data_IF_454884611457
#
_entry.id   IF_454884611457
#
_cell.length_a   1.000
_cell.length_b   1.000
_cell.length_c   1.000
_cell.angle_alpha   90.00
_cell.angle_beta   90.00
_cell.angle_gamma   90.00
#
_symmetry.space_group_name_H-M   'P 1'
#
loop_
_entity.id
_entity.type
_entity.pdbx_description
1 polymer ?
#
# COMPACT_ATOMS: atom_id res chain seq x y z
N UNK A 1 2.52 -17.26 11.82
CA UNK A 1 1.34 -16.05 11.89
C UNK A 1 1.80 -15.01 11.49
N UNK A 2 1.00 -13.86 11.02
CA UNK A 2 1.29 -13.06 10.43
C UNK A 2 1.50 -12.14 11.35
N UNK A 3 2.68 -11.43 11.15
CA UNK A 3 2.85 -10.09 12.32
C UNK A 3 2.01 -9.09 12.48
N UNK A 4 1.50 -8.46 13.23
CA UNK A 4 0.62 -7.37 13.40
C UNK A 4 1.21 -5.93 14.37
N UNK A 5 0.56 -4.76 13.67
CA UNK A 5 1.27 -3.33 14.81
C UNK A 5 0.08 -2.85 15.09
N UNK A 6 -0.23 -1.70 15.39
CA UNK A 6 -1.44 -0.87 15.66
C UNK A 6 -0.17 0.34 14.88
N UNK A 7 -0.84 1.20 14.24
CA UNK A 7 -0.57 2.45 13.18
C UNK A 7 0.30 3.44 14.46
N UNK A 8 -0.78 3.56 15.45
CA UNK A 8 -0.35 4.53 16.60
C UNK A 8 0.76 4.91 16.76
N UNK A 9 1.19 2.94 17.27
CA UNK A 9 2.61 2.58 17.98
C UNK A 9 4.02 2.70 16.61
N UNK A 10 3.45 2.36 15.92
CA UNK A 10 4.72 2.65 14.67
C UNK A 10 4.75 3.74 14.97
N UNK A 11 4.12 4.92 14.95
CA UNK A 11 4.51 6.35 14.68
C UNK A 11 4.59 7.13 15.80
N UNK A 12 4.99 6.87 17.17
CA UNK A 12 5.06 7.01 18.12
C UNK A 12 6.59 7.34 17.89
N UNK A 13 7.01 8.98 18.18
CA UNK A 13 8.56 8.75 18.01
C UNK A 13 9.45 8.67 19.44
N UNK A 14 8.45 8.60 20.42
CA UNK A 14 8.96 8.31 21.76
C UNK A 14 9.43 6.93 22.04
N UNK A 15 9.18 5.79 21.10
CA UNK A 15 8.99 4.25 21.20
C UNK A 15 9.09 3.92 19.54
N UNK A 16 10.75 3.98 19.42
CA UNK A 16 11.12 3.56 18.16
C UNK A 16 10.97 1.58 18.00
N UNK A 17 10.85 1.04 19.31
CA UNK A 17 11.13 -0.32 18.98
C UNK A 17 9.71 -1.04 18.04
N UNK A 18 8.37 -0.62 18.09
CA UNK A 18 7.54 -1.35 16.94
C UNK A 18 7.99 -1.49 15.39
N UNK A 19 8.69 0.12 15.78
CA UNK A 19 8.65 0.16 14.21
C UNK A 19 9.77 -0.78 13.40
N UNK A 20 11.02 -0.69 14.25
CA UNK A 20 12.10 -1.61 14.19
C UNK A 20 11.25 -3.28 14.37
N UNK A 21 10.00 -3.78 14.48
CA UNK A 21 9.96 -5.05 14.79
C UNK A 21 9.21 -5.30 13.41
N UNK A 22 8.34 -4.28 12.55
CA UNK A 22 7.98 -3.75 11.47
C UNK A 22 8.49 -4.18 10.51
N UNK A 23 9.84 -3.55 10.30
CA UNK A 23 10.97 -3.31 9.34
C UNK A 23 11.40 -5.39 9.41
N UNK A 24 11.78 -5.50 10.59
CA UNK A 24 12.32 -7.02 10.80
C UNK A 24 11.09 -8.19 10.24
N UNK A 25 10.00 -7.70 10.15
CA UNK A 25 8.93 -8.63 10.27
C UNK A 25 8.92 -8.64 8.50
N UNK A 26 8.81 -7.58 7.56
CA UNK A 26 8.87 -7.45 6.56
C UNK A 26 10.39 -8.10 5.92
N UNK A 27 11.24 -7.88 6.33
CA UNK A 27 12.63 -8.40 6.10
C UNK A 27 12.66 -10.16 5.97
N UNK A 28 11.61 -10.61 7.21
CA UNK A 28 11.79 -11.96 7.50
C UNK A 28 10.46 -12.85 6.74
N UNK A 29 9.66 -12.51 6.55
CA UNK A 29 8.41 -12.58 6.59
C UNK A 29 7.93 -12.46 5.13
N UNK A 30 8.59 -11.11 4.42
CA UNK A 30 7.76 -10.44 3.17
C UNK A 30 6.64 -9.64 3.47
N UNK A 31 5.74 -9.64 4.73
CA UNK A 31 4.97 -9.51 5.01
C UNK A 31 4.45 -8.90 6.37
N UNK A 32 3.14 -8.11 6.61
CA UNK A 32 3.16 -7.40 8.14
C UNK A 32 1.08 -6.44 7.89
N UNK A 33 0.89 -6.88 9.30
CA UNK A 33 -0.76 -6.39 8.82
C UNK A 33 -0.31 -5.06 9.93
N UNK A 34 -1.10 -3.88 9.49
CA UNK A 34 -0.88 -2.46 10.48
C UNK A 34 -2.23 -2.30 10.18
N UNK A 35 -2.75 -2.24 11.72
CA UNK A 35 -4.30 -1.58 11.86
C UNK A 35 -4.37 0.08 12.27
N UNK A 36 -5.22 0.57 11.45
CA UNK A 36 -5.38 2.28 11.57
C UNK A 36 -6.87 2.41 11.51
N UNK A 37 -7.07 3.83 11.79
CA UNK A 37 -8.67 4.44 11.87
C UNK A 37 -9.12 4.50 10.94
N UNK A 38 -8.59 4.42 9.64
CA UNK A 38 -8.88 4.61 8.43
C UNK A 38 -9.19 6.08 7.91
N UNK A 39 -8.38 7.07 8.50
CA UNK A 39 -8.11 8.44 8.02
C UNK A 39 -7.01 8.76 7.14
N UNK A 40 -8.01 9.74 6.26
CA UNK A 40 -7.08 10.33 4.71
C UNK A 40 -5.76 10.68 5.45
N UNK A 41 -4.95 9.69 4.43
CA UNK A 41 -3.55 10.30 4.52
C UNK A 41 -2.56 9.40 5.58
N UNK A 42 -3.14 8.29 6.09
CA UNK A 42 -2.70 7.33 6.71
C UNK A 42 -1.32 7.05 6.33
N UNK A 43 -1.11 6.54 5.36
CA UNK A 43 -0.17 5.72 4.17
C UNK A 43 0.74 6.81 3.85
N UNK A 44 0.73 8.44 3.39
CA UNK A 44 1.21 9.30 3.30
C UNK A 44 1.99 9.05 4.74
N UNK A 45 1.40 9.78 5.89
CA UNK A 45 2.02 9.46 6.97
C UNK A 45 3.36 8.57 7.50
N UNK A 46 2.82 7.12 7.08
CA UNK A 46 3.58 6.22 7.30
C UNK A 46 4.88 6.10 6.61
N UNK A 47 4.83 6.23 5.13
CA UNK A 47 5.89 5.91 4.41
C UNK A 47 7.33 6.91 4.25
N UNK A 48 6.51 8.57 5.31
CA UNK A 48 7.57 9.34 5.63
C UNK A 48 8.43 8.80 6.79
N UNK A 49 8.08 7.49 7.38
CA UNK A 49 9.00 6.98 8.69
C UNK A 49 10.07 6.27 8.26
N UNK A 50 9.82 5.63 6.77
CA UNK A 50 10.83 4.69 6.31
C UNK A 50 11.51 4.67 4.82
N UNK A 51 11.21 5.88 4.60
CA UNK A 51 11.89 6.12 3.41
C UNK A 51 11.42 7.23 2.59
N UNK A 52 11.23 7.32 1.07
CA UNK A 52 10.66 8.07 0.03
C UNK A 52 9.53 6.96 -1.10
N UNK A 53 8.50 7.29 -1.56
CA UNK A 53 7.96 6.99 -2.38
C UNK A 53 8.12 6.93 -3.61
N UNK A 54 7.58 5.57 -4.53
CA UNK A 54 7.91 5.56 -5.85
C UNK A 54 6.34 6.12 -6.58
N UNK A 55 7.05 7.34 -7.72
CA UNK A 55 5.86 7.48 -8.15
C UNK A 55 5.85 6.63 -9.29
N UNK A 56 4.66 5.99 -10.21
CA UNK A 56 3.91 5.01 -10.78
C UNK A 56 3.17 5.71 -11.95
N UNK A 57 2.50 5.57 -12.95
CA UNK A 57 1.36 5.98 -13.60
C UNK A 57 0.02 6.06 -13.25
N UNK A 58 0.24 5.46 -12.24
CA UNK A 58 -1.11 5.81 -11.55
C UNK A 58 -1.09 7.25 -10.21
N UNK A 59 -0.01 7.76 -9.91
CA UNK A 59 -0.02 8.48 -9.36
C UNK A 59 0.90 8.42 -7.75
N UNK A 60 1.29 9.04 -6.80
CA UNK A 60 1.80 9.01 -5.55
C UNK A 60 1.28 8.08 -4.93
N UNK A 61 -0.34 7.89 -5.07
CA UNK A 61 -1.21 7.03 -4.00
C UNK A 61 -2.16 7.23 -4.87
N UNK A 62 -3.10 5.42 -5.05
CA UNK A 62 -4.55 5.69 -5.43
C UNK A 62 -5.47 5.10 -4.94
N UNK A 63 -6.34 5.31 -5.49
CA UNK A 63 -8.05 4.56 -4.92
C UNK A 63 -8.10 3.38 -5.87
N UNK A 64 -7.97 2.20 -4.92
CA UNK A 64 -8.89 1.04 -5.56
C UNK A 64 -10.13 0.60 -5.46
N UNK A 65 -10.88 0.76 -6.18
CA UNK A 65 -12.26 1.00 -6.16
C UNK A 65 -12.61 0.68 -7.46
N UNK A 66 -13.90 0.23 -7.09
CA UNK A 66 -14.73 -0.09 -8.67
C UNK A 66 -15.33 1.37 -9.59
N UNK A 67 -14.28 1.43 -10.74
CA UNK A 67 -14.29 2.21 -11.65
C UNK A 67 -15.43 2.01 -12.60
N UNK A 68 -16.38 2.81 -13.20
CA UNK A 68 -17.35 3.19 -14.45
C UNK A 68 -16.48 2.53 -15.48
N UNK A 69 -17.32 1.59 -16.09
CA UNK A 69 -17.30 0.76 -17.67
C UNK A 69 -16.89 2.12 -18.90
N UNK A 70 -16.05 2.07 -19.81
CA UNK A 70 -15.81 2.44 -20.70
C UNK A 70 -17.57 3.07 -21.57
N UNK A 71 -17.75 4.04 -21.17
CA UNK A 71 -18.97 4.80 -21.84
C UNK A 71 -19.40 5.95 -21.28
N UNK A 72 -19.43 5.60 -19.86
CA UNK A 72 -19.75 6.40 -19.00
C UNK A 72 -19.31 7.89 -18.82
N UNK A 73 -20.06 9.03 -18.37
CA UNK A 73 -19.52 10.35 -17.84
C UNK A 73 -18.82 10.01 -16.38
N UNK A 74 -17.98 9.20 -16.24
CA UNK A 74 -17.03 9.28 -15.18
C UNK A 74 -15.53 8.92 -15.37
N UNK A 75 -15.26 8.78 -14.18
CA UNK A 75 -13.43 7.81 -14.19
C UNK A 75 -13.46 6.36 -14.83
N UNK A 76 -13.25 6.22 -15.69
CA UNK A 76 -12.84 4.52 -16.32
C UNK A 76 -12.21 4.25 -15.64
N UNK A 77 -12.45 2.68 -15.49
CA UNK A 77 -11.05 1.90 -15.51
C UNK A 77 -10.28 1.69 -16.59
N UNK A 78 -9.31 1.54 -15.89
CA UNK A 78 -8.41 1.59 -16.83
C UNK A 78 -7.14 0.72 -16.45
N UNK A 79 -7.67 -0.01 -15.44
CA UNK A 79 -6.62 -1.78 -15.08
C UNK A 79 -7.96 -2.23 -14.39
N UNK A 80 -7.85 -3.72 -14.24
CA UNK A 80 -8.82 -4.58 -14.09
C UNK A 80 -8.35 -4.28 -12.13
N UNK A 81 -7.53 -4.17 -11.57
CA UNK A 81 -7.49 -3.39 -10.10
C UNK A 81 -8.62 -2.90 -9.71
N UNK A 82 -9.38 -1.77 -10.78
CA UNK A 82 -10.65 -0.15 -10.43
C UNK A 82 -11.74 -1.37 -10.91
N UNK A 83 -12.28 -2.89 -10.84
CA UNK A 83 -13.31 -3.06 -11.45
C UNK A 83 -13.33 -4.27 -10.06
N UNK A 84 -14.79 -4.71 -10.80
CA UNK A 84 -15.51 -5.88 -9.65
C UNK A 84 -14.95 -7.41 -9.62
N UNK A 85 -14.03 -7.47 -10.66
CA UNK A 85 -13.44 -8.95 -11.12
C UNK A 85 -12.97 -8.96 -10.42
N UNK A 86 -12.47 -10.62 -10.14
CA UNK A 86 -11.33 -11.26 -9.37
C UNK A 86 -9.53 -11.37 -9.71
N UNK A 87 -9.41 -11.02 -8.58
CA UNK A 87 -7.76 -10.78 -9.65
C UNK A 87 -7.08 -12.05 -8.56
N UNK A 88 -6.27 -13.07 -9.70
CA UNK A 88 -5.33 -13.88 -9.41
C UNK A 88 -4.08 -13.75 -9.00
N UNK A 89 -3.55 -14.37 -8.05
CA UNK A 89 -2.16 -14.00 -7.93
C UNK A 89 -1.20 -13.49 -8.71
N UNK A 90 -0.92 -12.13 -8.43
CA UNK A 90 0.37 -11.49 -9.24
C UNK A 90 1.15 -10.32 -8.37
N UNK A 91 1.94 -9.68 -8.74
CA UNK A 91 3.03 -8.70 -8.14
C UNK A 91 2.59 -7.44 -9.43
N UNK A 92 2.68 -6.46 -8.80
CA UNK A 92 2.28 -5.00 -9.19
C UNK A 92 3.44 -4.55 -9.52
N UNK A 93 2.80 -4.14 -10.86
CA UNK A 93 3.34 -3.29 -11.95
C UNK A 93 4.73 -4.42 -12.57
N UNK A 94 4.74 -5.58 -12.87
CA UNK A 94 6.11 -6.06 -13.56
C UNK A 94 6.67 -5.87 -14.59
N UNK A 95 5.68 -5.06 -15.48
CA UNK A 95 5.94 -4.08 -16.79
C UNK A 95 7.44 -3.31 -16.73
N UNK A 96 7.09 -2.33 -15.65
CA UNK A 96 8.67 -1.62 -15.28
C UNK A 96 9.90 -2.51 -15.06
N UNK A 97 11.04 -1.61 -15.69
CA UNK A 97 12.17 -2.67 -15.68
C UNK A 97 12.63 -2.37 -13.89
N UNK A 98 12.84 -2.05 -13.11
CA UNK A 98 12.53 -1.67 -11.34
C UNK A 98 10.61 -1.90 -11.13
N UNK A 99 9.78 -2.62 -10.49
CA UNK A 99 8.97 -2.98 -10.19
C UNK A 99 8.64 -2.83 -8.55
N UNK A 100 8.41 -2.02 -8.19
CA UNK A 100 7.78 -1.75 -6.96
C UNK A 100 8.23 -2.78 -5.82
N UNK A 101 9.21 -2.31 -4.61
CA UNK A 101 9.59 -3.52 -4.15
C UNK A 101 8.72 -3.76 -2.54
N UNK A 102 8.02 -3.01 -2.31
CA UNK A 102 7.41 -3.02 -1.15
C UNK A 102 5.72 -1.96 -1.76
N UNK A 103 4.71 -2.92 -1.18
CA UNK A 103 3.17 -2.37 -1.54
C UNK A 103 2.59 -2.38 -0.13
N UNK A 104 1.83 -0.73 -0.14
CA UNK A 104 0.96 -0.62 0.85
C UNK A 104 -0.18 -0.48 0.79
#
# INVERSE_FOLDING_TARGET
VIPRFRFEALTDPSDPVPMLGWCHSLEKYGVAIVSTDNHAGALKHFTQLFGFREWCSYGEFYLVENKMAPGDKGSQANNLAYTGLPLAFHTDLPHYAAPPQVQL
#
